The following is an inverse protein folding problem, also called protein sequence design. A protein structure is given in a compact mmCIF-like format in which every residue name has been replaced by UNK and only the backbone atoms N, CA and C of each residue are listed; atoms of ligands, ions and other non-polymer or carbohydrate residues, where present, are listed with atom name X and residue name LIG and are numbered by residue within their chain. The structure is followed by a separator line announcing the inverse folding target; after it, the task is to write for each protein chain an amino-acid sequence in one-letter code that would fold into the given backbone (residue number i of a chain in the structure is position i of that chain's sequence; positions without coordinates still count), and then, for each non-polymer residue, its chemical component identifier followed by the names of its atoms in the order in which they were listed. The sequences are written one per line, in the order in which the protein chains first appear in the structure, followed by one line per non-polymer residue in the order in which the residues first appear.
data_IF_849220801607
#
_entry.id   IF_849220801607
#
_cell.length_a   1.000
_cell.length_b   1.000
_cell.length_c   1.000
_cell.angle_alpha   90.00
_cell.angle_beta   90.00
_cell.angle_gamma   90.00
#
_symmetry.space_group_name_H-M   'P 1'
#
loop_
_entity.id
_entity.type
_entity.pdbx_description
1 polymer ?
#
# COMPACT_ATOMS: atom_id res chain seq x y z
N UNK A 1 28.44 -26.96 3.97
CA UNK A 1 28.56 -26.20 2.59
C UNK A 1 27.69 -26.86 1.58
N UNK A 2 26.87 -25.72 1.21
CA UNK A 2 26.97 -24.10 1.65
C UNK A 2 25.40 -23.83 1.60
N UNK A 3 24.93 -23.44 2.97
CA UNK A 3 25.21 -21.85 3.77
C UNK A 3 24.60 -20.74 2.35
N UNK A 4 24.82 -20.83 1.16
CA UNK A 4 24.89 -20.25 0.08
C UNK A 4 23.25 -20.22 -0.27
N UNK A 5 22.81 -21.26 0.23
CA UNK A 5 21.17 -21.93 -0.43
C UNK A 5 20.43 -21.28 0.54
N UNK A 6 20.85 -20.62 1.83
CA UNK A 6 19.67 -19.78 2.28
C UNK A 6 19.41 -17.99 2.23
N UNK A 7 20.90 -17.50 1.87
CA UNK A 7 20.84 -16.36 1.87
C UNK A 7 20.41 -15.61 0.70
N UNK A 8 20.72 -16.59 -0.66
CA UNK A 8 20.21 -15.75 -2.31
C UNK A 8 18.55 -16.39 -2.25
N UNK A 9 18.01 -17.02 -1.97
CA UNK A 9 16.58 -17.59 -1.77
C UNK A 9 15.70 -16.32 -1.13
N UNK A 10 16.73 -16.61 0.00
CA UNK A 10 15.29 -14.89 1.18
C UNK A 10 15.98 -13.56 0.32
N UNK A 11 17.08 -13.51 -0.17
CA UNK A 11 17.24 -12.16 -0.94
C UNK A 11 16.42 -12.25 -1.74
N UNK A 12 16.19 -12.93 -2.64
CA UNK A 12 15.13 -12.80 -3.90
C UNK A 12 13.31 -12.56 -3.41
N UNK A 13 12.97 -13.03 -2.54
CA UNK A 13 12.08 -12.24 -1.94
C UNK A 13 11.89 -11.13 -1.08
N UNK A 14 13.14 -10.91 -0.51
CA UNK A 14 13.37 -9.58 0.04
C UNK A 14 13.60 -8.52 -0.72
N UNK A 15 13.57 -8.46 -2.55
CA UNK A 15 13.82 -7.39 -3.31
C UNK A 15 11.83 -7.28 -4.32
N UNK A 16 11.36 -8.46 -3.92
CA UNK A 16 9.76 -8.23 -4.62
C UNK A 16 8.64 -7.42 -3.28
N UNK A 17 9.58 -7.67 -2.25
CA UNK A 17 8.49 -7.01 -0.90
C UNK A 17 9.57 -5.51 -1.27
N UNK A 18 10.68 -5.08 -1.56
CA UNK A 18 11.24 -4.04 -1.84
C UNK A 18 10.37 -3.13 -2.96
N UNK A 19 10.14 -3.69 -4.21
CA UNK A 19 9.05 -3.38 -5.10
C UNK A 19 7.70 -3.33 -4.62
N UNK A 20 7.07 -3.44 -3.40
CA UNK A 20 6.14 -2.92 -2.99
C UNK A 20 6.74 -1.81 -2.31
N UNK A 21 7.88 -1.49 -1.81
CA UNK A 21 8.20 -0.32 -0.89
C UNK A 21 8.83 1.16 -2.19
N UNK A 22 9.37 0.30 -3.32
CA UNK A 22 9.26 1.64 -4.24
C UNK A 22 8.27 2.20 -5.00
N UNK A 23 7.57 1.51 -5.33
CA UNK A 23 6.35 1.73 -5.78
C UNK A 23 5.53 2.63 -4.57
N UNK A 24 5.68 2.40 -3.42
CA UNK A 24 4.94 3.13 -2.32
C UNK A 24 6.29 4.62 -1.85
N UNK A 25 7.17 4.29 -2.59
CA UNK A 25 7.75 5.81 -2.47
C UNK A 25 7.49 6.66 -3.82
N UNK A 26 7.15 6.22 -4.94
CA UNK A 26 6.42 6.79 -5.95
C UNK A 26 4.95 7.33 -5.24
N UNK A 27 4.48 6.80 -4.25
CA UNK A 27 3.24 7.18 -3.69
C UNK A 27 3.60 8.79 -2.35
N UNK A 28 4.53 8.67 -2.29
CA UNK A 28 5.16 9.48 -1.67
C UNK A 28 5.35 11.13 -1.89
N UNK A 29 6.00 11.39 -3.31
CA UNK A 29 6.41 12.28 -4.00
C UNK A 29 5.60 13.65 -4.45
N UNK A 30 4.54 12.67 -4.67
CA UNK A 30 3.57 13.14 -4.64
C UNK A 30 2.58 14.18 -3.79
N UNK A 31 3.04 13.99 -2.71
CA UNK A 31 1.87 14.39 -1.22
C UNK A 31 2.41 14.87 -0.51
N UNK A 32 4.44 15.62 -0.37
CA UNK A 32 4.94 16.65 0.42
C UNK A 32 5.35 18.11 0.22
N UNK A 33 3.96 18.72 -0.04
CA UNK A 33 4.45 20.37 0.02
C UNK A 33 3.09 20.65 1.71
N UNK A 34 4.59 21.04 2.71
CA UNK A 34 4.23 21.42 3.74
C UNK A 34 3.96 20.59 5.24
N UNK A 35 5.34 20.59 5.86
CA UNK A 35 5.33 21.13 7.25
C UNK A 35 6.37 21.33 7.42
N UNK A 36 6.41 22.92 8.60
CA UNK A 36 7.95 23.47 8.90
C UNK A 36 7.95 22.80 10.10
N UNK A 37 9.08 22.92 10.28
CA UNK A 37 9.97 22.85 11.92
C UNK A 37 10.39 24.16 12.61
N UNK A 38 9.29 24.92 13.22
CA UNK A 38 9.98 25.65 14.39
C UNK A 38 10.75 25.39 15.17
N UNK A 39 11.88 25.71 14.91
CA UNK A 39 12.52 26.29 16.17
C UNK A 39 13.79 27.33 15.91
N UNK A 40 13.64 28.27 17.18
CA UNK A 40 14.75 28.67 17.40
C UNK A 40 16.44 29.23 16.97
N UNK A 41 16.17 30.31 16.49
CA UNK A 41 17.33 31.25 16.20
C UNK A 41 18.04 31.69 18.02
N UNK A 42 19.61 30.86 17.89
CA UNK A 42 20.84 31.87 17.98
C UNK A 42 21.55 31.77 17.47
N UNK A 43 21.98 33.24 17.18
CA UNK A 43 23.03 34.03 16.36
C UNK A 43 23.91 33.97 16.86
N UNK A 44 25.20 34.31 16.22
CA UNK A 44 25.76 35.80 16.65
C UNK A 44 26.24 36.77 15.40
N UNK A 45 26.02 37.42 15.33
CA UNK A 45 25.85 38.62 14.16
C UNK A 45 27.39 39.14 14.36
N UNK A 46 28.33 39.18 13.54
CA UNK A 46 29.18 40.04 13.34
C UNK A 46 28.73 41.24 12.20
N UNK A 47 28.45 42.63 12.60
CA UNK A 47 29.02 43.82 11.79
C UNK A 47 28.75 44.17 10.76
N UNK A 48 27.39 44.74 10.06
CA UNK A 48 27.08 46.03 9.16
C UNK A 48 27.91 45.94 8.13
N UNK A 49 27.71 46.37 6.91
CA UNK A 49 27.62 47.33 6.04
C UNK A 49 26.78 47.50 4.67
N UNK A 50 25.88 48.90 5.27
CA UNK A 50 25.23 49.49 4.20
C UNK A 50 25.91 49.81 2.93
N UNK A 51 25.31 49.80 1.79
CA UNK A 51 24.09 49.53 1.05
C UNK A 51 24.24 49.91 -0.09
N UNK A 52 23.73 49.51 -1.10
CA UNK A 52 23.44 49.80 -2.52
C UNK A 52 21.65 48.47 -2.86
N UNK A 53 20.88 50.08 -2.83
CA UNK A 53 19.44 49.79 -3.68
C UNK A 53 19.93 48.97 -5.08
N UNK A 54 19.60 47.87 -5.28
CA UNK A 54 18.67 47.11 -6.44
C UNK A 54 17.55 46.65 -6.54
N UNK A 55 16.51 47.64 -7.51
CA UNK A 55 15.52 47.11 -8.05
C UNK A 55 15.49 45.77 -8.14
N UNK A 56 14.76 44.98 -7.52
CA UNK A 56 14.66 43.61 -7.25
C UNK A 56 13.59 43.68 -8.31
N UNK A 57 13.67 43.32 -9.80
CA UNK A 57 12.26 42.74 -10.90
C UNK A 57 11.61 41.31 -10.29
N UNK A 58 10.60 41.36 -9.93
CA UNK A 58 10.03 40.21 -9.42
C UNK A 58 10.47 39.25 -10.12
N UNK A 59 11.05 37.90 -9.43
CA UNK A 59 11.13 36.94 -10.30
C UNK A 59 9.88 35.98 -11.18
N UNK A 60 9.94 35.83 -11.79
CA UNK A 60 8.75 34.95 -12.54
C UNK A 60 8.19 34.23 -11.51
N UNK A 61 7.33 34.29 -10.97
CA UNK A 61 6.24 32.82 -10.33
C UNK A 61 6.27 31.79 -11.50
N UNK A 62 6.77 30.76 -11.36
CA UNK A 62 6.89 29.49 -11.75
C UNK A 62 5.81 29.28 -11.77
N UNK A 63 5.00 29.24 -12.57
CA UNK A 63 3.89 28.52 -12.25
C UNK A 63 3.71 27.72 -12.82
N UNK A 64 3.20 26.47 -11.75
CA UNK A 64 3.25 25.14 -11.83
C UNK A 64 2.45 24.85 -13.15
N UNK A 65 2.97 23.86 -14.29
CA UNK A 65 1.92 23.25 -15.52
C UNK A 65 0.92 23.18 -14.70
N UNK A 66 -0.03 22.84 -15.48
CA UNK A 66 -1.52 22.44 -15.11
C UNK A 66 -1.40 21.03 -14.96
N UNK A 67 -1.45 20.16 -13.82
CA UNK A 67 -1.63 19.18 -13.47
C UNK A 67 -2.76 18.21 -14.52
N UNK A 68 -1.61 17.68 -15.44
CA UNK A 68 -1.47 17.23 -16.72
C UNK A 68 -3.00 15.82 -16.77
N UNK A 69 -3.78 16.04 -16.67
CA UNK A 69 -5.38 15.29 -16.92
C UNK A 69 -4.86 14.69 -18.06
N UNK A 70 -5.03 13.01 -17.87
CA UNK A 70 -5.39 12.12 -18.50
C UNK A 70 -6.62 12.34 -19.81
N UNK A 71 -6.38 12.65 -21.02
CA UNK A 71 -7.72 12.85 -21.71
C UNK A 71 -8.61 11.50 -21.32
N UNK A 72 -9.87 11.82 -21.57
CA UNK A 72 -10.90 10.64 -21.26
C UNK A 72 -10.87 9.68 -22.00
N UNK A 73 -10.60 10.07 -23.08
CA UNK A 73 -10.48 8.58 -24.06
C UNK A 73 -9.45 7.45 -23.32
N UNK A 74 -8.59 8.13 -22.79
CA UNK A 74 -7.13 6.94 -22.90
C UNK A 74 -7.55 6.95 -21.43
N UNK A 75 -8.17 7.45 -20.46
CA UNK A 75 -8.84 6.89 -18.95
C UNK A 75 -9.72 6.17 -19.53
N UNK A 76 -10.56 6.11 -20.01
CA UNK A 76 -11.63 5.11 -20.22
C UNK A 76 -10.70 3.63 -20.88
N UNK A 77 -10.30 4.01 -21.83
CA UNK A 77 -9.13 2.19 -22.38
C UNK A 77 -8.21 1.95 -21.07
N UNK A 78 -7.59 2.68 -20.09
CA UNK A 78 -7.31 2.31 -19.35
C UNK A 78 -7.96 1.87 -18.24
N UNK A 79 -9.33 2.45 -17.87
CA UNK A 79 -10.33 1.39 -16.85
C UNK A 79 -10.13 0.41 -17.68
N UNK A 80 -10.33 0.26 -18.51
CA UNK A 80 -10.89 -1.05 -19.61
C UNK A 80 -9.90 -2.10 -19.32
N UNK A 81 -8.37 -1.77 -19.84
CA UNK A 81 -7.82 -2.45 -19.48
C UNK A 81 -7.64 -3.13 -17.88
N UNK A 82 -7.69 -1.76 -17.09
CA UNK A 82 -7.70 -2.57 -15.58
C UNK A 82 -8.56 -3.75 -15.15
N UNK A 83 -9.93 -3.92 -15.68
CA UNK A 83 -10.85 -4.71 -15.68
C UNK A 83 -10.18 -6.17 -16.14
N UNK A 84 -10.07 -5.94 -17.46
CA UNK A 84 -9.19 -7.29 -18.10
C UNK A 84 -8.56 -7.94 -17.63
N UNK A 85 -7.25 -7.03 -16.58
CA UNK A 85 -6.30 -7.60 -16.08
C UNK A 85 -6.72 -8.10 -14.84
N UNK A 86 -7.35 -7.37 -14.22
CA UNK A 86 -7.88 -7.54 -12.54
C UNK A 86 -8.69 -9.34 -12.60
N UNK A 87 -9.28 -9.30 -13.91
CA UNK A 87 -10.12 -10.79 -14.77
C UNK A 87 -9.34 -11.97 -14.45
N UNK A 88 -7.90 -11.46 -15.51
CA UNK A 88 -6.86 -12.47 -15.72
C UNK A 88 -6.00 -12.61 -14.39
N UNK A 89 -5.99 -11.82 -13.62
CA UNK A 89 -5.40 -12.20 -11.97
C UNK A 89 -6.42 -12.93 -11.17
N UNK A 90 -7.64 -12.87 -11.22
CA UNK A 90 -8.49 -13.13 -10.42
C UNK A 90 -8.68 -14.87 -10.88
N UNK A 91 -8.61 -15.06 -12.81
CA UNK A 91 -8.58 -16.38 -13.11
C UNK A 91 -7.51 -17.26 -12.68
N UNK A 92 -6.79 -16.76 -13.01
CA UNK A 92 -5.10 -17.12 -12.37
C UNK A 92 -5.03 -17.38 -10.67
N UNK A 93 -5.42 -17.00 -9.85
CA UNK A 93 -5.79 -17.48 -8.49
C UNK A 93 -6.45 -18.72 -8.06
N UNK A 94 -7.90 -18.15 -9.31
CA UNK A 94 -8.65 -19.41 -9.35
C UNK A 94 -8.13 -20.74 -9.54
N UNK A 95 -7.11 -20.59 -10.35
CA UNK A 95 -6.49 -21.80 -10.98
C UNK A 95 -5.26 -22.31 -10.10
N UNK A 96 -5.18 -21.38 -8.83
CA UNK A 96 -3.88 -22.32 -8.11
C UNK A 96 -2.47 -21.39 -9.14
N UNK A 97 -2.52 -20.82 -10.20
CA UNK A 97 -1.85 -19.90 -10.55
C UNK A 97 -0.75 -19.02 -9.73
N UNK A 98 -0.42 -19.30 -8.47
CA UNK A 98 -0.81 -17.42 -7.96
C UNK A 98 0.71 -16.48 -8.23
N UNK A 99 1.61 -17.20 -8.80
CA UNK A 99 2.72 -16.39 -9.31
C UNK A 99 2.15 -15.80 -10.59
N UNK A 100 1.59 -16.12 -11.19
CA UNK A 100 0.82 -15.56 -12.58
C UNK A 100 -0.15 -14.76 -12.02
N UNK A 101 -0.77 -14.99 -11.00
CA UNK A 101 -2.30 -13.92 -10.44
C UNK A 101 -0.89 -12.54 -9.84
N UNK A 102 0.17 -12.90 -9.16
CA UNK A 102 0.73 -11.79 -8.75
C UNK A 102 0.99 -11.09 -9.92
N UNK A 103 1.40 -11.20 -11.34
CA UNK A 103 2.16 -10.39 -12.47
C UNK A 103 0.91 -10.14 -12.87
N UNK A 104 -0.13 -10.64 -12.78
CA UNK A 104 -1.28 -9.89 -13.46
C UNK A 104 -1.73 -8.61 -12.81
N UNK A 105 -1.70 -8.93 -11.05
CA UNK A 105 -1.64 -7.45 -10.30
C UNK A 105 -1.29 -6.75 -10.03
N UNK A 106 0.66 -7.06 -10.54
CA UNK A 106 1.83 -5.68 -10.59
C UNK A 106 1.01 -4.97 -11.63
N UNK A 107 0.57 -5.53 -13.01
CA UNK A 107 0.47 -4.56 -14.58
C UNK A 107 -1.11 -4.11 -13.60
N UNK A 108 -1.43 -4.32 -12.68
CA UNK A 108 -3.03 -3.83 -12.42
C UNK A 108 -2.38 -2.37 -11.54
N UNK A 109 -1.31 -2.87 -10.83
CA UNK A 109 -1.20 -1.53 -9.81
C UNK A 109 -0.14 -0.66 -10.97
N UNK A 110 0.47 -1.15 -11.84
CA UNK A 110 1.08 0.08 -12.77
C UNK A 110 0.20 1.22 -13.33
N UNK A 111 -0.77 0.85 -14.04
CA UNK A 111 -1.75 1.02 -14.64
C UNK A 111 -2.66 2.08 -13.78
N UNK A 112 -3.10 1.54 -12.44
CA UNK A 112 -3.50 2.16 -10.97
C UNK A 112 -2.38 3.91 -11.02
N UNK A 113 -0.86 3.67 -10.67
CA UNK A 113 -0.52 4.29 -10.36
C UNK A 113 0.06 5.37 -11.85
N UNK A 114 -0.05 4.96 -13.05
CA UNK A 114 -0.63 6.18 -14.17
C UNK A 114 -1.90 7.25 -13.82
N UNK A 115 -3.19 6.53 -13.30
CA UNK A 115 -4.31 7.45 -13.15
C UNK A 115 -3.97 8.10 -12.44
N UNK A 116 -3.68 7.78 -10.93
CA UNK A 116 -3.04 8.52 -9.77
C UNK A 116 -3.93 8.30 -9.07
N UNK A 117 -3.96 9.18 -7.83
CA UNK A 117 -4.76 9.07 -6.91
C UNK A 117 -6.06 10.10 -6.98
N UNK A 118 -6.10 10.83 -7.57
CA UNK A 118 -7.57 11.94 -8.52
C UNK A 118 -8.27 11.05 -8.59
N UNK A 119 -8.61 9.89 -8.98
CA UNK A 119 -9.09 9.07 -10.14
C UNK A 119 -9.67 8.12 -9.13
N UNK A 120 -10.83 7.96 -8.98
CA UNK A 120 -11.47 7.45 -7.40
C UNK A 120 -11.61 5.94 -8.03
N UNK A 121 -12.17 6.02 -9.39
CA UNK A 121 -12.13 4.40 -9.67
C UNK A 121 -10.83 3.46 -9.74
N UNK A 122 -9.78 4.10 -9.88
CA UNK A 122 -8.23 3.59 -10.05
C UNK A 122 -8.32 3.14 -8.53
N UNK A 123 -8.42 4.21 -7.80
CA UNK A 123 -8.07 3.93 -6.40
C UNK A 123 -8.95 2.49 -5.91
N UNK A 124 -10.55 2.45 -5.97
CA UNK A 124 -11.08 1.23 -5.79
C UNK A 124 -10.39 0.08 -5.99
N UNK A 125 -9.93 0.31 -7.39
CA UNK A 125 -9.37 -1.26 -8.07
C UNK A 125 -8.07 -1.52 -7.10
N UNK A 126 -7.00 -0.56 -7.27
CA UNK A 126 -5.75 -0.78 -6.43
C UNK A 126 -5.89 -1.28 -4.92
N UNK A 127 -7.06 -0.62 -3.96
CA UNK A 127 -7.46 -1.32 -2.95
C UNK A 127 -7.43 -2.32 -2.85
N UNK A 128 -8.59 -3.02 -4.09
CA UNK A 128 -9.40 -4.11 -3.88
C UNK A 128 -7.88 -5.31 -4.51
N UNK A 129 -7.15 -4.69 -5.61
CA UNK A 129 -6.03 -5.72 -5.87
C UNK A 129 -5.01 -5.75 -4.88
N UNK A 130 -4.11 -4.85 -3.93
CA UNK A 130 -3.85 -5.01 -2.64
C UNK A 130 -4.06 -6.29 -1.83
N UNK A 131 -5.69 -6.04 -1.80
CA UNK A 131 -6.23 -7.06 -1.32
C UNK A 131 -6.08 -7.90 -1.20
N UNK A 132 -6.48 -8.62 -2.39
CA UNK A 132 -6.47 -9.57 -3.30
C UNK A 132 -4.25 -10.14 -3.11
N UNK A 133 -3.85 -9.39 -3.15
CA UNK A 133 -2.08 -9.91 -3.62
C UNK A 133 -1.85 -10.31 -2.04
N UNK A 134 -2.07 -9.61 -0.94
CA UNK A 134 -1.97 -10.14 0.05
C UNK A 134 -2.68 -11.68 0.74
N UNK A 135 -4.04 -11.76 -0.14
CA UNK A 135 -4.65 -13.14 0.08
C UNK A 135 -3.39 -14.52 -1.03
N UNK A 136 -3.05 -13.85 -1.82
CA UNK A 136 -2.35 -14.41 -2.85
C UNK A 136 -0.90 -15.31 -2.22
N UNK A 137 -0.52 -14.26 -1.35
CA UNK A 137 0.50 -14.31 -0.39
C UNK A 137 0.39 -15.58 0.62
N UNK A 138 -0.70 -14.83 1.07
CA UNK A 138 -1.33 -16.32 2.35
C UNK A 138 -1.51 -17.81 1.06
N UNK A 139 -1.89 -17.40 0.17
CA UNK A 139 -1.82 -18.96 -0.23
C UNK A 139 -0.88 -19.34 -1.03
N UNK A 140 0.32 -19.07 -1.10
CA UNK A 140 1.81 -19.10 -1.49
C UNK A 140 2.49 -19.48 -0.09
N UNK A 141 1.72 -19.48 0.81
CA UNK A 141 2.34 -19.41 2.66
C UNK A 141 4.02 -18.48 2.67
N UNK A 142 3.91 -17.42 1.66
CA UNK A 142 4.67 -16.49 2.15
C UNK A 142 4.05 -15.29 2.78
N UNK A 143 3.88 -15.88 4.47
CA UNK A 143 3.19 -14.98 5.36
C UNK A 143 3.78 -13.76 5.42
N UNK A 144 5.65 -13.53 5.56
CA UNK A 144 5.62 -12.12 5.74
C UNK A 144 5.46 -11.03 4.74
N UNK A 145 5.14 -11.60 3.01
CA UNK A 145 4.95 -10.82 2.44
C UNK A 145 3.16 -10.14 2.31
N UNK A 146 2.72 -11.12 2.62
CA UNK A 146 1.05 -11.27 3.14
C UNK A 146 0.70 -9.93 4.08
N UNK A 147 1.51 -10.24 5.35
CA UNK A 147 1.37 -9.62 6.26
C UNK A 147 2.16 -7.50 6.23
N UNK A 148 3.00 -7.86 4.92
CA UNK A 148 4.00 -6.41 4.57
C UNK A 148 2.60 -5.66 4.10
N UNK A 149 2.01 -6.25 2.86
CA UNK A 149 1.06 -5.82 1.92
C UNK A 149 -0.32 -5.44 2.62
N UNK A 150 -0.86 -6.43 3.15
CA UNK A 150 -2.39 -5.88 4.00
C UNK A 150 -1.58 -4.64 5.03
N UNK A 151 -0.46 -4.55 5.98
CA UNK A 151 -0.05 -3.50 6.83
C UNK A 151 0.41 -2.13 5.94
N UNK A 152 0.65 -2.38 4.92
CA UNK A 152 1.14 -0.90 3.75
C UNK A 152 -0.51 -0.38 3.38
N UNK A 153 -1.48 -1.32 3.11
CA UNK A 153 -3.03 -1.30 2.13
C UNK A 153 -3.56 -0.49 3.81
N UNK A 154 -3.56 -1.44 5.07
CA UNK A 154 -4.05 -0.86 6.49
C UNK A 154 -3.98 0.91 6.54
N UNK A 155 -2.31 1.15 6.39
CA UNK A 155 -1.54 2.28 6.95
C UNK A 155 -1.62 3.37 6.16
N UNK A 156 -2.54 3.01 4.89
CA UNK A 156 -2.63 4.28 3.53
C UNK A 156 -3.50 5.08 4.17
N UNK A 157 -2.67 6.37 4.72
CA UNK A 157 -3.78 7.38 5.05
C UNK A 157 -4.34 8.37 3.59
N UNK A 158 -3.95 8.09 2.89
CA UNK A 158 -4.51 9.17 1.67
C UNK A 158 -5.60 8.61 1.58
N UNK A 159 -6.43 7.48 1.63
CA UNK A 159 -7.75 7.08 1.49
C UNK A 159 -8.54 6.36 2.21
N UNK A 160 -9.20 6.27 3.00
CA UNK A 160 -9.31 5.11 4.08
C UNK A 160 -10.27 3.86 3.04
N UNK A 161 -10.07 2.72 3.66
CA UNK A 161 -10.33 1.76 3.21
C UNK A 161 -12.23 1.69 3.51
N UNK A 162 -12.81 1.06 2.28
CA UNK A 162 -14.36 1.07 3.28
C UNK A 162 -14.26 -0.28 4.04
N UNK A 163 -15.36 -0.14 5.02
CA UNK A 163 -15.27 -1.59 5.93
C UNK A 163 -15.27 -2.63 5.78
N UNK A 164 -16.28 -2.88 4.33
CA UNK A 164 -16.28 -4.68 4.43
C UNK A 164 -14.25 -4.68 3.81
N UNK A 165 -13.81 -4.28 3.04
CA UNK A 165 -12.62 -4.58 2.49
C UNK A 165 -11.62 -4.20 3.74
N UNK A 166 -12.02 -3.55 4.84
CA UNK A 166 -10.94 -3.39 6.00
C UNK A 166 -10.75 -4.44 6.87
N UNK A 167 -12.47 -5.42 7.24
CA UNK A 167 -12.35 -6.65 7.77
C UNK A 167 -11.58 -7.82 7.03
N UNK A 168 -11.45 -7.80 5.05
CA UNK A 168 -10.70 -8.58 4.21
C UNK A 168 -9.05 -8.51 5.07
N UNK A 169 -8.65 -7.17 5.21
CA UNK A 169 -7.59 -7.20 4.95
C UNK A 169 -6.76 -7.37 6.36
N UNK A 170 -7.36 -6.90 7.89
CA UNK A 170 -7.11 -7.19 9.01
C UNK A 170 -7.06 -8.47 9.10
N UNK A 171 -8.29 -9.68 8.41
CA UNK A 171 -8.61 -11.52 8.85
C UNK A 171 -7.56 -11.36 7.97
N UNK A 172 -6.85 -11.11 6.53
CA UNK A 172 -5.63 -11.31 6.18
C UNK A 172 -4.50 -11.21 7.12
N UNK A 173 -4.36 -10.66 7.31
CA UNK A 173 -3.11 -10.18 8.03
C UNK A 173 -2.92 -10.47 9.55
N UNK A 174 -4.33 -10.98 9.87
CA UNK A 174 -4.22 -11.70 11.09
C UNK A 174 -4.13 -13.38 10.69
N UNK A 175 -4.47 -14.01 9.77
CA UNK A 175 -4.17 -15.03 9.38
C UNK A 175 -2.68 -15.49 9.13
N UNK A 176 -1.96 -13.91 8.63
CA UNK A 176 -0.60 -14.09 8.05
C UNK A 176 0.37 -13.68 9.34
N UNK A 177 0.18 -13.29 10.35
CA UNK A 177 0.32 -13.11 11.83
C UNK A 177 0.42 -14.33 12.44
N UNK A 178 -1.07 -15.06 12.72
CA UNK A 178 -1.22 -16.48 13.16
C UNK A 178 0.06 -17.45 12.40
N UNK A 179 -0.04 -17.49 11.57
CA UNK A 179 0.75 -18.48 10.68
C UNK A 179 2.34 -18.08 11.03
N UNK A 180 2.48 -16.94 11.02
CA UNK A 180 4.07 -16.44 11.72
C UNK A 180 4.53 -16.95 13.30
N UNK A 181 3.44 -17.38 13.26
CA UNK A 181 3.63 -17.84 15.63
C UNK A 181 3.11 -16.25 16.35
N UNK A 182 2.69 -15.12 15.68
CA UNK A 182 2.30 -13.63 16.61
C UNK A 182 1.03 -14.31 16.96
N UNK A 183 0.92 -14.77 17.83
CA UNK A 183 -0.83 -14.86 18.34
C UNK A 183 -1.34 -13.60 18.50
N UNK A 184 -0.27 -12.87 19.68
CA UNK A 184 -0.92 -11.35 19.76
C UNK A 184 -1.48 -10.62 19.04
N UNK A 185 -0.37 -10.36 17.94
CA UNK A 185 -1.06 -9.86 16.40
C UNK A 185 -2.00 -9.62 15.96
N UNK A 186 -2.33 -11.45 15.72
CA UNK A 186 -3.38 -12.32 15.51
C UNK A 186 -4.59 -11.93 16.35
N UNK A 187 -4.63 -12.07 17.34
CA UNK A 187 -5.30 -11.93 17.73
C UNK A 187 -6.46 -10.20 17.60
N UNK A 188 -5.36 -9.63 17.98
CA UNK A 188 -6.05 -8.15 17.51
C UNK A 188 -6.54 -7.92 16.27
N UNK A 189 -5.94 -8.36 15.42
CA UNK A 189 -5.95 -8.14 14.05
C UNK A 189 -8.00 -8.70 13.50
N UNK A 190 -7.80 -10.03 14.35
CA UNK A 190 -9.08 -10.60 14.39
C UNK A 190 -10.41 -9.77 14.87
N UNK A 191 -9.94 -9.09 16.17
CA UNK A 191 -11.16 -8.12 17.24
C UNK A 191 -11.08 -6.99 16.34
N UNK A 192 -10.09 -6.56 15.76
CA UNK A 192 -10.57 -5.59 14.97
C UNK A 192 -11.32 -6.02 13.71
N UNK A 193 -11.35 -6.60 12.88
CA UNK A 193 -12.13 -7.36 11.93
C UNK A 193 -13.19 -7.74 11.79
N UNK A 194 -13.34 -8.18 13.44
CA UNK A 194 -14.92 -8.31 14.02
C UNK A 194 -15.80 -6.99 14.00
N UNK A 195 -14.96 -5.78 14.67
CA UNK A 195 -15.76 -4.60 15.14
C UNK A 195 -16.02 -4.13 13.80
N UNK A 196 -15.02 -4.45 12.53
CA UNK A 196 -15.32 -3.43 11.12
C UNK A 196 -16.88 -4.49 10.83
N UNK A 197 -17.01 -5.82 11.65
CA UNK A 197 -17.99 -6.49 10.36
C UNK A 197 -19.63 -6.16 10.63
N UNK A 198 -20.15 -6.46 9.96
CA UNK A 198 -21.80 -6.11 9.89
C UNK A 198 -22.35 -6.28 11.12
N UNK A 199 -23.04 -6.23 11.86
CA UNK A 199 -24.18 -6.33 13.48
C UNK A 199 -22.46 -7.03 14.59
N UNK A 200 -21.33 -6.67 14.15
CA UNK A 200 -20.10 -6.80 14.68
C UNK A 200 -19.91 -8.39 14.65
N UNK A 201 -20.43 -9.14 13.77
CA UNK A 201 -20.49 -10.68 13.91
C UNK A 201 -19.80 -11.16 12.43
N UNK A 202 -19.15 -12.22 12.87
CA UNK A 202 -18.68 -12.57 11.79
C UNK A 202 -17.89 -14.60 12.24
N UNK A 203 -18.66 -15.38 12.08
CA UNK A 203 -18.65 -16.69 12.34
C UNK A 203 -16.84 -17.37 12.18
N UNK A 204 -16.89 -17.00 11.20
CA UNK A 204 -14.77 -17.24 10.70
C UNK A 204 -14.12 -16.54 11.53
N UNK A 205 -14.39 -15.01 11.87
CA UNK A 205 -13.19 -14.47 12.66
C UNK A 205 -13.37 -14.64 14.37
N UNK A 206 -14.51 -15.06 14.74
CA UNK A 206 -14.68 -15.90 15.90
C UNK A 206 -14.27 -16.97 16.40
N UNK A 207 -14.39 -17.79 15.34
CA UNK A 207 -14.04 -19.23 15.55
C UNK A 207 -11.88 -19.06 15.44
N UNK A 208 -11.84 -17.98 14.83
CA UNK A 208 -10.24 -17.71 15.01
C UNK A 208 -9.54 -17.01 16.31
N UNK A 209 -10.34 -16.04 16.59
CA UNK A 209 -10.30 -15.85 18.39
C UNK A 209 -10.40 -16.75 19.17
N UNK A 210 -11.34 -17.34 19.05
CA UNK A 210 -11.79 -18.65 19.98
C UNK A 210 -10.26 -19.73 20.39
N UNK A 211 -10.25 -20.16 18.91
CA UNK A 211 -8.92 -20.65 18.80
C UNK A 211 -7.54 -20.64 19.48
N UNK A 212 -7.51 -18.95 19.26
CA UNK A 212 -6.32 -17.98 20.15
C UNK A 212 -6.09 -17.76 21.22
N UNK A 213 -7.73 -18.00 21.26
CA UNK A 213 -7.68 -17.83 23.22
C UNK A 213 -7.53 -18.90 24.29
N UNK A 214 -7.60 -19.92 23.63
CA UNK A 214 -7.49 -21.18 24.27
C UNK A 214 -5.84 -21.56 24.16
N UNK A 215 -5.61 -21.40 23.31
CA UNK A 215 -3.62 -21.95 23.06
C UNK A 215 -2.87 -20.46 23.84
N UNK A 216 -3.54 -20.00 24.74
CA UNK A 216 -2.97 -19.45 25.64
C UNK A 216 -3.27 -19.52 27.01
#
# INVERSE_FOLDING_TARGET
MDSHAKKVVSGAVVTAALLGALMYAAYRSRTSVKSVPKDGSSVPFAKAASGKTEQHKPKPVMRLPPESTIPPGERAKALELLDALKQQANLAFQESRYEDAIKRYQDCLEVTAVLGAHDAEAVKIDQVVRANVSMTFIRMRDYDAARFVATMLLQDAAIALPEDLKVKVLYRRGLASKSLGDADAALSDFKAALHFSPDHSNPSIAKEIALLERAR
#
